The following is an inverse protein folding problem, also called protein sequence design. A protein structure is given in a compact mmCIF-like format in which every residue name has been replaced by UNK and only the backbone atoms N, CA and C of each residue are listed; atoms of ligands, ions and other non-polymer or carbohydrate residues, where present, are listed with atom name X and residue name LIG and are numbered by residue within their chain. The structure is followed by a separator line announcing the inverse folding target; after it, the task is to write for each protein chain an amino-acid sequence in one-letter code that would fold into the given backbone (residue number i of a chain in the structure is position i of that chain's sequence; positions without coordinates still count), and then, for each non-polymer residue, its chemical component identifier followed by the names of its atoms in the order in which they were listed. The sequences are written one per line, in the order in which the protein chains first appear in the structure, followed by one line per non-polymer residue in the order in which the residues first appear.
data_IF_085854798189
#
_entry.id   IF_085854798189
#
_cell.length_a   1.000
_cell.length_b   1.000
_cell.length_c   1.000
_cell.angle_alpha   90.00
_cell.angle_beta   90.00
_cell.angle_gamma   90.00
#
_symmetry.space_group_name_H-M   'P 1'
#
loop_
_entity.id
_entity.type
_entity.pdbx_description
1 polymer ?
#
# COMPACT_ATOMS: atom_id res chain seq x y z
N UNK A 1 13.84 -9.48 38.36
CA UNK A 1 14.47 -10.11 37.24
C UNK A 1 13.01 -11.21 36.84
N UNK A 2 12.44 -11.69 38.04
CA UNK A 2 11.42 -12.50 38.00
C UNK A 2 10.06 -11.67 36.89
N UNK A 3 9.83 -10.71 36.74
CA UNK A 3 9.27 -9.71 36.09
C UNK A 3 9.76 -9.87 34.58
N UNK A 4 10.36 -9.81 34.06
CA UNK A 4 10.95 -9.70 32.48
C UNK A 4 10.83 -10.94 32.09
N UNK A 5 11.34 -12.58 32.87
CA UNK A 5 11.06 -13.40 32.10
C UNK A 5 9.56 -13.42 31.74
N UNK A 6 8.43 -13.12 32.19
CA UNK A 6 6.86 -12.85 32.12
C UNK A 6 6.69 -12.56 30.98
N UNK A 7 7.18 -10.95 30.59
CA UNK A 7 7.37 -10.15 29.26
C UNK A 7 7.77 -11.23 28.15
N UNK A 8 9.15 -11.57 28.59
CA UNK A 8 9.82 -12.01 27.42
C UNK A 8 8.65 -13.80 26.99
N UNK A 9 8.07 -14.58 27.76
CA UNK A 9 7.47 -15.67 27.27
C UNK A 9 5.78 -14.44 26.29
N UNK A 10 5.25 -13.81 26.91
CA UNK A 10 3.93 -13.30 26.56
C UNK A 10 4.35 -12.65 24.75
N UNK A 11 5.55 -12.04 24.70
CA UNK A 11 6.22 -12.23 23.54
C UNK A 11 6.26 -13.56 22.49
N UNK A 12 7.27 -14.23 23.19
CA UNK A 12 7.55 -15.47 22.75
C UNK A 12 6.35 -16.03 21.72
N UNK A 13 4.93 -16.09 23.16
CA UNK A 13 3.54 -16.61 23.23
C UNK A 13 3.12 -15.94 21.65
N UNK A 14 3.10 -14.26 21.51
CA UNK A 14 2.56 -13.45 20.61
C UNK A 14 3.54 -13.75 19.39
N UNK A 15 4.83 -14.42 19.47
CA UNK A 15 5.51 -14.18 17.95
C UNK A 15 4.97 -16.06 17.49
N UNK A 16 5.10 -17.25 18.01
CA UNK A 16 4.70 -17.89 17.87
C UNK A 16 3.18 -17.95 17.11
N UNK A 17 2.16 -17.35 18.12
CA UNK A 17 1.19 -17.77 17.54
C UNK A 17 1.05 -17.58 15.82
N UNK A 18 0.24 -18.26 15.41
CA UNK A 18 0.02 -18.29 13.84
C UNK A 18 -0.95 -17.19 13.31
N UNK A 19 -0.51 -16.16 12.32
CA UNK A 19 -1.46 -14.97 12.37
C UNK A 19 -2.34 -15.60 11.42
N UNK A 20 -2.32 -16.85 10.38
CA UNK A 20 -3.13 -17.06 9.51
C UNK A 20 -3.71 -18.48 9.65
N UNK A 21 -4.99 -18.63 9.29
CA UNK A 21 -5.71 -20.05 10.07
C UNK A 21 -4.85 -21.46 8.85
N UNK A 22 -4.80 -22.09 9.65
CA UNK A 22 -3.94 -23.67 9.18
C UNK A 22 -4.56 -23.71 7.64
N UNK A 23 -5.62 -23.60 7.17
CA UNK A 23 -6.41 -24.02 5.43
C UNK A 23 -5.92 -22.93 4.76
N UNK A 24 -5.74 -21.68 5.03
CA UNK A 24 -5.41 -20.84 3.57
C UNK A 24 -3.74 -20.93 3.78
N UNK A 25 -2.83 -21.37 4.86
CA UNK A 25 -1.28 -21.74 5.14
C UNK A 25 -0.85 -22.78 4.01
N UNK A 26 -2.27 -23.93 4.42
CA UNK A 26 -2.02 -25.10 2.99
C UNK A 26 -2.22 -24.37 1.53
N UNK A 27 -3.17 -23.51 1.41
CA UNK A 27 -3.44 -22.96 0.50
C UNK A 27 -2.25 -22.62 -0.62
N UNK A 28 -1.21 -21.20 0.34
CA UNK A 28 -0.08 -21.11 -0.10
C UNK A 28 1.30 -21.66 -0.11
N UNK A 29 1.34 -22.56 0.45
CA UNK A 29 2.01 -23.76 0.27
C UNK A 29 2.01 -24.53 -1.20
N UNK A 30 0.63 -24.27 -1.79
CA UNK A 30 0.66 -24.97 -3.52
C UNK A 30 1.80 -23.93 -4.45
N UNK A 31 2.40 -24.88 -5.61
CA UNK A 31 3.21 -24.34 -6.33
C UNK A 31 3.08 -23.62 -7.29
N UNK A 32 1.34 -23.65 -7.60
CA UNK A 32 0.94 -22.35 -8.79
C UNK A 32 0.96 -21.61 -7.44
N UNK A 33 0.30 -21.44 -6.54
CA UNK A 33 0.22 -19.67 -5.93
C UNK A 33 1.68 -19.55 -5.66
N UNK A 34 3.20 -19.92 -5.37
CA UNK A 34 4.03 -19.97 -5.30
C UNK A 34 4.69 -18.94 -6.61
N UNK A 35 4.32 -19.70 -7.76
CA UNK A 35 4.06 -18.87 -9.04
C UNK A 35 3.94 -17.68 -8.97
N UNK A 36 2.68 -17.80 -9.56
CA UNK A 36 1.49 -17.07 -9.15
C UNK A 36 2.33 -15.70 -8.46
N UNK A 37 3.02 -15.94 -7.24
CA UNK A 37 3.32 -14.72 -6.14
C UNK A 37 4.76 -13.85 -6.75
N UNK A 38 5.73 -14.93 -7.64
CA UNK A 38 6.87 -14.41 -7.92
C UNK A 38 6.47 -13.73 -9.24
N UNK A 39 5.50 -14.17 -9.84
CA UNK A 39 5.57 -13.30 -11.16
C UNK A 39 4.31 -12.16 -10.86
N UNK A 40 3.55 -12.35 -10.08
CA UNK A 40 2.59 -10.90 -9.76
C UNK A 40 3.43 -10.24 -9.13
N UNK A 41 4.83 -10.28 -8.21
CA UNK A 41 5.54 -9.71 -7.50
C UNK A 41 6.50 -9.24 -8.38
N UNK A 42 6.57 -9.67 -9.74
CA UNK A 42 7.72 -9.39 -10.55
C UNK A 42 7.17 -8.33 -11.70
N UNK A 43 6.14 -8.27 -11.82
CA UNK A 43 5.07 -7.66 -12.62
C UNK A 43 4.73 -6.24 -12.17
N UNK A 44 4.66 -6.26 -11.21
CA UNK A 44 4.43 -5.21 -10.01
C UNK A 44 5.50 -4.18 -9.83
N UNK A 45 6.71 -4.59 -9.65
CA UNK A 45 8.14 -4.22 -10.14
C UNK A 45 8.30 -3.36 -11.10
N UNK A 46 7.62 -4.53 -12.40
CA UNK A 46 8.05 -4.00 -13.54
C UNK A 46 7.22 -2.50 -13.98
N UNK A 47 6.11 -2.29 -13.46
CA UNK A 47 4.68 -1.53 -13.80
C UNK A 47 5.76 -0.09 -12.97
N UNK A 48 5.77 -0.67 -11.59
CA UNK A 48 6.43 0.60 -11.16
C UNK A 48 7.72 1.43 -11.82
N UNK A 49 8.56 0.50 -12.16
CA UNK A 49 9.78 1.04 -12.26
C UNK A 49 9.56 1.86 -14.02
N UNK A 50 10.13 3.21 -13.98
CA UNK A 50 10.13 3.99 -14.86
C UNK A 50 11.04 4.14 -16.08
N UNK A 51 11.99 2.83 -15.47
CA UNK A 51 12.68 2.20 -16.64
C UNK A 51 12.26 1.98 -17.93
N UNK A 52 10.84 1.22 -17.74
CA UNK A 52 9.72 0.93 -18.49
C UNK A 52 10.15 1.39 -20.04
N UNK A 53 9.45 2.86 -19.80
CA UNK A 53 9.58 3.53 -20.71
C UNK A 53 10.65 4.32 -21.56
N UNK A 54 11.98 3.68 -21.35
CA UNK A 54 13.12 3.85 -22.41
C UNK A 54 13.72 2.42 -22.56
N UNK A 55 13.07 1.55 -22.79
CA UNK A 55 12.94 0.23 -23.29
C UNK A 55 11.92 0.29 -24.27
N UNK A 56 11.66 0.60 -25.25
CA UNK A 56 11.12 0.44 -26.36
C UNK A 56 10.35 -1.07 -26.63
N UNK A 57 9.65 -1.37 -25.66
CA UNK A 57 8.71 -2.64 -25.22
C UNK A 57 7.34 -2.60 -26.15
N UNK A 58 6.80 -3.54 -26.82
CA UNK A 58 5.59 -4.01 -27.63
C UNK A 58 4.58 -3.51 -26.60
N UNK A 59 3.39 -2.50 -26.74
CA UNK A 59 2.16 -2.60 -26.07
C UNK A 59 2.20 -3.86 -25.12
N UNK A 60 1.77 -4.55 -25.90
CA UNK A 60 0.97 -6.10 -25.72
C UNK A 60 1.51 -6.38 -24.33
N UNK A 61 2.84 -6.73 -24.02
CA UNK A 61 3.65 -7.12 -22.59
C UNK A 61 3.26 -5.93 -21.73
N UNK A 62 2.66 -4.65 -21.54
CA UNK A 62 2.14 -4.13 -20.95
C UNK A 62 0.93 -4.65 -20.26
N UNK A 63 0.03 -4.64 -21.34
CA UNK A 63 -1.20 -5.39 -21.04
C UNK A 63 -1.41 -6.74 -20.07
N UNK A 64 -0.07 -7.47 -20.75
CA UNK A 64 -0.01 -8.70 -20.10
C UNK A 64 0.53 -8.66 -18.61
N UNK A 65 1.17 -7.67 -18.30
CA UNK A 65 1.69 -7.35 -16.98
C UNK A 65 0.47 -6.73 -16.00
N UNK A 66 -0.18 -5.94 -16.82
CA UNK A 66 -1.06 -5.29 -15.97
C UNK A 66 -2.48 -6.35 -15.60
N UNK A 67 -2.70 -7.08 -16.53
CA UNK A 67 -3.74 -8.46 -16.02
C UNK A 67 -3.02 -9.47 -15.04
N UNK A 68 -1.55 -9.57 -15.10
CA UNK A 68 -1.16 -10.92 -14.20
C UNK A 68 -1.47 -9.88 -12.93
N UNK A 69 -1.29 -8.48 -12.62
CA UNK A 69 -0.78 -7.99 -11.45
C UNK A 69 -2.35 -7.81 -10.89
N UNK A 70 -3.05 -7.60 -11.71
CA UNK A 70 -4.65 -7.81 -11.22
C UNK A 70 -5.13 -8.53 -10.89
N UNK A 71 -4.87 -9.99 -10.88
CA UNK A 71 -4.97 -11.03 -11.05
C UNK A 71 -4.58 -11.39 -8.76
N UNK A 72 -3.17 -10.89 -9.28
CA UNK A 72 -2.18 -11.11 -7.66
C UNK A 72 -2.57 -10.37 -6.75
N UNK A 73 -3.15 -9.00 -7.38
CA UNK A 73 -4.38 -8.10 -5.93
C UNK A 73 -5.30 -8.86 -5.72
N UNK A 74 -6.07 -9.37 -6.39
CA UNK A 74 -7.36 -9.71 -6.24
C UNK A 74 -6.88 -11.21 -5.17
N UNK A 75 -6.03 -11.94 -5.70
CA UNK A 75 -5.68 -13.01 -4.45
C UNK A 75 -5.03 -12.30 -3.04
N UNK A 76 -3.87 -11.64 -3.27
CA UNK A 76 -4.07 -10.28 -1.48
C UNK A 76 -4.74 -9.96 -1.02
N UNK A 77 -6.12 -9.29 -1.70
CA UNK A 77 -7.05 -8.84 -1.00
C UNK A 77 -8.18 -10.09 -0.09
N UNK A 78 -8.16 -11.22 -0.61
CA UNK A 78 -8.64 -12.52 -0.32
C UNK A 78 -7.79 -13.28 1.11
N UNK A 79 -6.62 -12.74 0.64
CA UNK A 79 -5.63 -13.73 1.75
C UNK A 79 -5.86 -12.59 2.61
N UNK A 80 -5.66 -11.12 2.43
CA UNK A 80 -5.51 -9.87 4.13
C UNK A 80 -7.14 -10.12 4.54
N UNK A 81 -8.26 -10.02 3.83
CA UNK A 81 -9.37 -10.69 4.23
C UNK A 81 -9.49 -11.62 5.31
N UNK A 82 -9.60 -12.45 5.24
CA UNK A 82 -9.19 -13.62 5.97
C UNK A 82 -8.36 -13.80 7.42
N UNK A 83 -7.13 -13.11 6.61
CA UNK A 83 -5.99 -12.95 7.85
C UNK A 83 -6.62 -11.84 8.91
N UNK A 84 -7.32 -10.91 8.31
CA UNK A 84 -7.99 -9.66 9.06
C UNK A 84 -9.30 -10.78 10.15
N UNK A 85 -10.16 -11.39 9.79
CA UNK A 85 -10.75 -12.13 10.46
C UNK A 85 -10.48 -12.75 11.99
N UNK A 86 -9.43 -13.65 11.26
CA UNK A 86 -8.46 -14.69 11.77
C UNK A 86 -7.94 -13.81 13.09
N UNK A 87 -7.31 -13.12 12.77
CA UNK A 87 -7.09 -11.87 13.68
C UNK A 87 -7.81 -11.32 14.86
N UNK A 88 -8.92 -10.72 14.26
CA UNK A 88 -9.88 -10.09 15.17
C UNK A 88 -10.33 -11.15 15.94
N UNK A 89 -10.86 -12.31 15.52
CA UNK A 89 -11.00 -13.82 16.09
C UNK A 89 -10.51 -14.01 17.61
N UNK A 90 -8.92 -13.87 16.96
CA UNK A 90 -7.87 -14.06 17.87
C UNK A 90 -7.92 -13.21 19.41
N UNK A 91 -7.60 -12.23 18.63
CA UNK A 91 -7.70 -11.11 19.59
C UNK A 91 -8.90 -11.19 20.84
N UNK A 92 -10.25 -11.56 20.27
CA UNK A 92 -11.02 -11.86 21.27
C UNK A 92 -11.30 -12.88 21.93
N UNK A 93 -10.15 -14.15 21.86
CA UNK A 93 -10.49 -15.33 22.24
C UNK A 93 -9.40 -14.73 23.64
N UNK A 94 -9.88 -15.74 24.47
CA UNK A 94 -8.54 -16.13 25.91
C UNK A 94 -7.83 -16.91 26.03
N UNK A 95 -7.57 -17.45 23.96
CA UNK A 95 -6.20 -18.42 24.47
C UNK A 95 -5.08 -17.52 24.09
N UNK A 96 -4.58 -16.28 23.98
CA UNK A 96 -3.92 -15.56 24.13
C UNK A 96 -3.43 -15.25 25.72
N UNK A 97 -4.27 -15.27 26.47
CA UNK A 97 -4.67 -14.73 28.24
C UNK A 97 -3.01 -15.51 28.62
N UNK A 98 -2.51 -14.83 29.41
CA UNK A 98 -1.39 -15.48 30.14
C UNK A 98 -1.88 -15.93 32.03
N UNK A 99 -2.22 -17.43 32.60
CA UNK A 99 -3.17 -17.21 33.47
C UNK A 99 -1.98 -16.86 34.84
N UNK A 100 -2.81 -16.17 35.79
CA UNK A 100 -2.46 -16.10 37.18
C UNK A 100 -1.98 -14.93 37.42
N UNK A 101 -2.08 -13.77 36.97
CA UNK A 101 -1.28 -12.93 38.33
C UNK A 101 -2.28 -10.86 37.35
N UNK A 102 -2.50 -10.33 38.27
CA UNK A 102 -3.17 -8.75 37.71
C UNK A 102 -1.71 -8.26 36.60
N UNK A 103 -0.43 -8.58 36.86
CA UNK A 103 0.60 -8.26 35.82
C UNK A 103 0.34 -8.98 34.88
N UNK A 104 -0.35 -10.46 34.32
CA UNK A 104 -0.35 -10.79 33.46
C UNK A 104 -1.77 -10.18 32.31
N UNK A 105 -2.48 -9.13 32.77
CA UNK A 105 -2.97 -8.22 31.84
C UNK A 105 -1.90 -7.30 30.92
N UNK A 106 -1.27 -7.00 31.01
CA UNK A 106 -0.22 -6.31 30.97
C UNK A 106 0.99 -7.17 29.26
N UNK A 107 0.90 -8.55 30.08
CA UNK A 107 1.84 -9.48 29.38
C UNK A 107 0.71 -9.62 28.47
N UNK A 108 -0.84 -9.78 28.22
CA UNK A 108 -1.23 -10.41 27.62
C UNK A 108 -2.07 -9.19 26.48
N UNK A 109 -1.87 -7.97 26.86
CA UNK A 109 -2.21 -6.34 26.04
C UNK A 109 -0.50 -6.65 24.95
N UNK A 110 0.69 -7.14 25.61
CA UNK A 110 1.70 -6.70 24.86
C UNK A 110 1.52 -8.27 23.93
N UNK A 111 1.11 -9.32 24.08
CA UNK A 111 1.23 -10.16 23.42
C UNK A 111 0.02 -10.12 22.08
N UNK A 112 -0.84 -9.10 22.48
CA UNK A 112 -1.89 -9.10 21.65
C UNK A 112 -1.63 -7.72 20.44
N UNK A 113 -0.62 -6.72 21.29
CA UNK A 113 0.32 -5.74 20.45
C UNK A 113 0.95 -6.90 19.57
N UNK A 114 2.12 -7.39 19.98
CA UNK A 114 3.15 -7.69 19.16
C UNK A 114 2.11 -8.98 18.33
N UNK A 115 1.58 -9.35 18.13
CA UNK A 115 0.25 -10.24 17.27
C UNK A 115 -0.16 -9.26 16.12
N UNK A 116 -1.03 -8.35 16.46
CA UNK A 116 -1.38 -7.15 15.55
C UNK A 116 0.41 -6.28 15.13
N UNK A 117 0.89 -6.32 15.53
CA UNK A 117 2.22 -5.55 14.82
C UNK A 117 2.98 -6.65 13.86
N UNK A 118 3.13 -7.93 14.07
CA UNK A 118 3.19 -8.84 13.20
C UNK A 118 2.01 -8.97 11.66
N UNK A 119 0.98 -9.43 12.24
CA UNK A 119 -0.22 -8.87 11.10
C UNK A 119 -0.34 -7.50 10.23
N UNK A 120 0.12 -6.75 10.96
CA UNK A 120 0.60 -5.27 10.08
C UNK A 120 1.40 -5.22 9.08
N UNK A 121 2.90 -6.31 9.54
CA UNK A 121 4.07 -5.87 8.79
C UNK A 121 3.56 -6.82 7.73
N UNK A 122 2.83 -8.27 8.06
CA UNK A 122 2.37 -8.94 6.97
C UNK A 122 1.37 -8.78 5.72
N UNK A 123 0.80 -7.17 6.36
CA UNK A 123 -0.43 -6.36 5.14
C UNK A 123 -0.13 -5.61 4.38
N UNK A 124 1.08 -4.80 5.32
CA UNK A 124 1.87 -3.79 4.67
C UNK A 124 2.01 -3.89 3.61
N UNK A 125 2.94 -4.92 2.88
CA UNK A 125 2.96 -5.17 1.51
C UNK A 125 2.41 -5.33 0.56
N UNK A 126 1.07 -6.05 0.60
CA UNK A 126 -0.16 -5.72 -0.04
C UNK A 126 -1.22 -4.43 -0.32
N UNK A 127 -0.58 -3.23 1.05
CA UNK A 127 -1.59 -2.40 0.61
C UNK A 127 -0.05 -1.18 0.25
N UNK A 128 1.37 -1.61 0.22
CA UNK A 128 2.25 -0.72 -0.50
C UNK A 128 1.99 -1.08 -1.75
N UNK A 129 1.47 -2.41 -2.39
CA UNK A 129 1.44 -2.74 -3.60
C UNK A 129 0.09 -2.09 -4.54
N UNK A 130 -0.59 -1.65 -3.94
CA UNK A 130 -1.92 -1.07 -4.26
C UNK A 130 -1.57 0.31 -4.10
N UNK A 131 -1.20 1.08 -3.33
CA UNK A 131 -0.51 2.02 -3.64
C UNK A 131 0.64 2.67 -4.63
N UNK A 132 1.33 1.96 -4.43
CA UNK A 132 2.41 1.66 -5.77
C UNK A 132 1.90 1.50 -7.67
N UNK A 133 0.29 0.13 -7.77
CA UNK A 133 -0.70 0.46 -8.43
C UNK A 133 -1.18 1.53 -9.17
N UNK A 134 -2.02 2.39 -8.00
CA UNK A 134 -2.85 3.86 -7.99
C UNK A 134 -1.36 4.52 -8.45
N UNK A 135 -0.39 4.73 -7.96
CA UNK A 135 0.47 5.79 -8.28
C UNK A 135 0.95 5.47 -9.65
N UNK A 136 1.45 4.21 -10.18
CA UNK A 136 1.64 3.72 -11.87
C UNK A 136 0.42 4.40 -12.91
N UNK A 137 -1.28 4.27 -12.12
CA UNK A 137 -2.27 4.36 -13.24
C UNK A 137 -1.83 5.85 -13.38
N UNK A 138 -1.75 6.67 -11.89
CA UNK A 138 -1.49 8.30 -12.14
C UNK A 138 0.13 9.04 -12.97
N UNK A 139 0.82 7.71 -12.77
CA UNK A 139 2.14 8.50 -14.18
C UNK A 139 1.32 8.24 -15.16
N UNK A 140 0.76 7.32 -16.11
CA UNK A 140 0.44 7.00 -17.06
C UNK A 140 -0.91 8.40 -17.83
N UNK A 141 -1.65 8.40 -16.62
CA UNK A 141 -2.85 9.92 -16.80
C UNK A 141 -1.87 11.08 -16.97
N UNK A 142 -0.71 11.20 -16.38
CA UNK A 142 -0.15 12.43 -16.38
C UNK A 142 0.62 12.56 -17.59
N UNK A 143 1.23 11.05 -18.53
CA UNK A 143 2.03 11.06 -19.77
C UNK A 143 0.95 11.78 -20.67
N UNK A 144 -0.23 11.00 -20.26
CA UNK A 144 -1.07 11.59 -21.46
C UNK A 144 -2.01 12.96 -21.36
N UNK A 145 -1.07 13.82 -20.51
CA UNK A 145 -1.58 15.47 -20.16
C UNK A 145 -3.08 15.37 -19.27
N UNK A 146 -3.12 14.24 -18.84
CA UNK A 146 -4.35 14.31 -17.21
C UNK A 146 -3.90 14.53 -16.06
N UNK A 147 -4.67 14.89 -15.75
CA UNK A 147 -4.74 15.00 -14.05
C UNK A 147 -4.47 13.68 -13.18
N UNK A 148 -3.83 13.95 -12.34
CA UNK A 148 -3.00 12.53 -11.42
C UNK A 148 -4.26 12.28 -10.63
N UNK A 149 -4.85 11.25 -10.18
CA UNK A 149 -6.18 11.32 -9.26
C UNK A 149 -6.21 10.67 -7.85
N UNK A 150 -4.96 9.44 -7.84
CA UNK A 150 -4.89 8.63 -6.47
C UNK A 150 -4.14 9.30 -5.64
N UNK A 151 -2.62 10.27 -6.30
CA UNK A 151 -1.70 10.68 -5.61
C UNK A 151 -1.69 11.79 -4.54
N UNK A 152 -2.97 12.80 -5.63
CA UNK A 152 -3.25 14.01 -4.32
C UNK A 152 -4.65 13.39 -4.00
N UNK A 153 -5.06 12.15 -3.76
CA UNK A 153 -6.32 12.13 -2.83
C UNK A 153 -5.42 11.40 -1.55
N UNK A 154 -4.44 10.15 -1.36
CA UNK A 154 -3.83 10.29 -0.75
C UNK A 154 -2.66 11.46 0.06
N UNK A 155 -2.58 12.23 -0.95
CA UNK A 155 -1.36 14.03 0.08
C UNK A 155 -2.62 13.94 0.30
N UNK A 156 -3.89 14.34 0.54
CA UNK A 156 -4.72 15.14 1.20
C UNK A 156 -5.52 13.81 2.59
N UNK A 157 -5.24 12.73 2.77
CA UNK A 157 -5.42 11.73 3.76
C UNK A 157 -4.14 11.59 4.52
N UNK A 158 -3.27 12.23 4.08
CA UNK A 158 -2.13 11.79 5.22
C UNK A 158 -1.36 13.18 5.19
N UNK A 159 -1.49 14.20 4.58
CA UNK A 159 -0.91 15.64 4.76
C UNK A 159 -1.83 16.87 5.13
N UNK A 160 -2.72 16.21 5.53
CA UNK A 160 -4.38 17.37 5.49
C UNK A 160 -3.89 18.51 5.60
N UNK A 161 -2.71 19.02 6.86
CA UNK A 161 -2.29 19.74 7.58
C UNK A 161 -0.94 20.37 7.23
N UNK A 162 -0.23 19.76 6.25
CA UNK A 162 0.72 20.46 6.08
C UNK A 162 1.69 21.66 5.16
N UNK A 163 1.84 22.93 5.85
CA UNK A 163 1.81 24.65 5.46
C UNK A 163 2.24 23.87 3.71
N UNK A 164 3.22 22.84 3.60
CA UNK A 164 4.01 22.78 2.11
C UNK A 164 2.80 23.07 0.77
N UNK A 165 1.76 22.20 1.38
CA UNK A 165 0.62 21.50 0.28
C UNK A 165 -0.19 22.70 -0.09
N UNK A 166 -0.39 23.62 0.67
CA UNK A 166 -1.04 24.58 0.85
C UNK A 166 -0.01 25.76 -0.15
N UNK A 167 1.21 25.98 0.14
CA UNK A 167 1.98 26.85 -0.83
C UNK A 167 2.07 25.96 -2.35
N UNK A 168 2.39 24.64 -2.24
CA UNK A 168 1.92 24.25 -3.73
C UNK A 168 0.87 24.70 -4.26
N UNK A 169 -0.02 24.51 -3.87
CA UNK A 169 -1.52 25.09 -4.32
C UNK A 169 -1.44 26.45 -4.76
N UNK A 170 -0.90 27.73 -3.81
CA UNK A 170 -1.06 28.59 -4.11
C UNK A 170 0.11 28.89 -5.79
N UNK A 171 0.95 28.58 -5.35
CA UNK A 171 2.24 28.17 -6.83
C UNK A 171 1.54 27.83 -7.75
N UNK A 172 0.34 26.38 -7.77
CA UNK A 172 0.38 26.17 -9.01
C UNK A 172 -0.99 26.94 -9.33
N UNK A 173 -1.82 27.59 -8.73
CA UNK A 173 -2.68 28.70 -8.98
C UNK A 173 -1.95 29.72 -9.70
N UNK A 174 -1.05 30.29 -9.16
CA UNK A 174 -0.17 31.70 -9.67
C UNK A 174 0.22 31.19 -11.09
N UNK A 175 1.03 30.49 -11.18
CA UNK A 175 1.39 29.84 -12.92
C UNK A 175 0.40 29.58 -13.71
N UNK A 176 -0.96 29.12 -13.19
CA UNK A 176 -2.02 28.81 -13.94
C UNK A 176 -2.55 30.42 -14.70
N UNK A 177 -2.56 30.90 -13.92
CA UNK A 177 -2.81 32.45 -13.84
C UNK A 177 -1.83 33.58 -14.85
N UNK A 178 -0.30 33.14 -14.60
CA UNK A 178 0.44 33.62 -15.34
C UNK A 178 0.49 33.14 -16.97
N UNK A 179 0.14 32.00 -17.24
CA UNK A 179 0.05 31.35 -18.30
C UNK A 179 -0.67 31.63 -19.21
N UNK A 180 -1.88 31.94 -18.62
CA UNK A 180 -3.75 32.60 -19.17
C UNK A 180 -2.79 33.82 -19.18
N UNK A 181 -2.00 34.93 -18.80
CA UNK A 181 -1.89 36.00 -19.39
C UNK A 181 -1.24 36.22 -20.42
N UNK A 182 -0.44 35.35 -20.57
CA UNK A 182 0.65 35.14 -21.87
C UNK A 182 -0.13 34.87 -22.90
N UNK A 183 -0.83 34.06 -22.83
CA UNK A 183 -1.37 33.43 -23.49
C UNK A 183 -2.57 34.84 -24.45
N UNK A 184 -3.19 35.53 -23.64
CA UNK A 184 -3.95 36.34 -24.55
C UNK A 184 -3.07 37.62 -24.59
N UNK A 185 -2.00 37.94 -24.44
CA UNK A 185 -0.91 38.66 -24.66
C UNK A 185 -0.23 38.12 -26.25
N UNK A 186 -0.01 36.93 -26.13
CA UNK A 186 0.23 36.61 -27.65
C UNK A 186 -1.11 37.12 -28.87
N UNK A 187 -2.11 36.52 -28.37
CA UNK A 187 -3.18 36.67 -29.04
C UNK A 187 -3.03 38.05 -29.49
N UNK A 188 -3.39 39.20 -28.93
CA UNK A 188 -3.38 40.65 -29.09
C UNK A 188 -1.71 41.48 -29.80
N UNK A 189 -0.71 41.16 -29.79
CA UNK A 189 0.10 41.05 -30.40
C UNK A 189 -0.37 40.47 -32.16
N UNK A 190 -0.88 39.41 -32.35
CA UNK A 190 -1.11 38.99 -33.43
C UNK A 190 -2.61 39.64 -34.07
N UNK A 191 -3.38 40.81 -33.13
CA UNK A 191 -4.48 41.47 -34.10
C UNK A 191 -3.72 42.94 -34.50
N UNK A 192 -2.77 43.19 -33.55
CA UNK A 192 -2.25 44.14 -34.21
C UNK A 192 -0.99 44.08 -35.18
N UNK A 193 -0.89 43.10 -35.98
CA UNK A 193 0.10 42.69 -36.66
C UNK A 193 -1.08 42.32 -38.25
N UNK A 194 -2.20 42.46 -38.24
CA UNK A 194 -3.78 42.90 -39.41
C UNK A 194 -4.00 44.18 -39.64
#
# INVERSE_FOLDING_TARGET
MKNLKKYLLAIQKGLTTPSLPEDILKLQLHPIIRILRVLGGLSTLFLITDRVQQYSLPVYFYVIAMSITFIFFIFHMYITYHRIKHIRKLLKSDKLDIRNSPLSRLATFCSKIVLCAKGACETAAPIGSVLGFMGGIDAIRQSKGHEPIFLPLLGNIFMKDSPDLIADKQHREQYSQLYKLSQQHKDLNLLQKI
#
